data_IF_636405591737
#
_entry.id   IF_636405591737
#
_cell.length_a   1.000
_cell.length_b   1.000
_cell.length_c   1.000
_cell.angle_alpha   90.00
_cell.angle_beta   90.00
_cell.angle_gamma   90.00
#
_symmetry.space_group_name_H-M   'P 1'
#
loop_
_entity.id
_entity.type
_entity.pdbx_description
1 polymer ?
#
# COMPACT_ATOMS: atom_id res chain seq x y z
N UNK A 1 -6.89 -6.78 -15.36
CA UNK A 1 -6.41 -5.91 -13.66
C UNK A 1 -6.38 -4.71 -14.12
N UNK A 2 -7.27 -4.13 -13.03
CA UNK A 2 -7.11 -2.66 -13.12
C UNK A 2 -6.29 -2.28 -11.50
N UNK A 3 -5.56 -1.30 -11.86
CA UNK A 3 -5.18 -1.08 -10.47
C UNK A 3 -5.61 0.56 -10.25
N UNK A 4 -5.35 1.22 -8.96
CA UNK A 4 -6.03 2.47 -8.92
C UNK A 4 -5.39 3.32 -9.14
N UNK A 5 -4.02 3.23 -9.27
CA UNK A 5 -3.24 4.09 -9.77
C UNK A 5 -1.13 3.52 -10.31
N UNK A 6 -1.47 4.31 -11.48
CA UNK A 6 0.15 3.53 -12.13
C UNK A 6 0.85 5.05 -12.67
N UNK A 7 1.62 5.11 -12.07
CA UNK A 7 2.90 6.24 -12.51
C UNK A 7 3.77 5.51 -12.91
N UNK A 8 4.19 6.39 -14.13
CA UNK A 8 5.48 5.84 -15.18
C UNK A 8 6.48 7.15 -15.07
N UNK A 9 7.71 7.02 -15.19
CA UNK A 9 8.63 8.36 -15.51
C UNK A 9 10.16 7.36 -15.66
N UNK A 10 10.58 7.76 -16.80
CA UNK A 10 11.84 7.55 -16.99
C UNK A 10 12.45 5.67 -17.29
N UNK A 11 11.48 5.22 -17.58
CA UNK A 11 11.31 4.00 -17.82
C UNK A 11 10.95 2.68 -16.52
N UNK A 12 10.54 3.40 -15.09
CA UNK A 12 10.32 3.12 -14.42
C UNK A 12 8.86 3.18 -13.93
N UNK A 13 8.09 2.06 -13.84
CA UNK A 13 6.48 2.00 -13.17
C UNK A 13 6.53 2.00 -11.67
N UNK A 14 5.86 2.66 -10.93
CA UNK A 14 4.93 2.67 -9.83
C UNK A 14 3.58 2.13 -9.55
N UNK A 15 2.75 1.00 -9.64
CA UNK A 15 1.83 0.48 -9.12
C UNK A 15 1.50 0.64 -7.74
N UNK A 16 0.22 1.88 -7.85
CA UNK A 16 -0.49 2.08 -6.14
C UNK A 16 -1.17 1.21 -6.02
N UNK A 17 -1.66 0.70 -4.67
CA UNK A 17 -3.38 0.60 -4.50
C UNK A 17 -3.30 0.82 -3.09
N UNK A 18 -4.74 1.29 -2.93
CA UNK A 18 -5.07 2.02 -1.81
C UNK A 18 -6.23 1.55 -1.07
N UNK A 19 -6.30 1.05 0.62
CA UNK A 19 -6.80 0.67 1.35
C UNK A 19 -7.17 1.26 2.29
N UNK A 20 -8.72 1.35 2.87
CA UNK A 20 -8.94 2.04 4.57
C UNK A 20 -9.11 1.03 4.75
N UNK A 21 -9.07 0.91 6.03
CA UNK A 21 -9.57 0.19 7.15
C UNK A 21 -9.25 0.91 8.66
N UNK A 22 -10.32 0.42 9.71
CA UNK A 22 -10.28 0.81 10.47
C UNK A 22 -9.06 0.42 11.37
N UNK A 23 -8.70 -0.98 10.82
CA UNK A 23 -6.80 -1.53 11.28
C UNK A 23 -6.16 -1.57 10.10
N UNK A 24 -4.87 -1.38 10.07
CA UNK A 24 -4.02 -1.23 9.07
C UNK A 24 -3.85 -2.57 8.97
N UNK A 25 -3.63 -2.84 10.40
CA UNK A 25 -2.85 -4.52 10.34
C UNK A 25 -4.05 -5.21 10.95
N UNK A 26 -3.86 -6.49 10.47
CA UNK A 26 -4.66 -7.42 11.12
C UNK A 26 -3.98 -8.42 12.14
N UNK A 27 -4.96 -8.58 12.97
CA UNK A 27 -4.79 -9.43 14.09
C UNK A 27 -4.86 -10.74 13.94
N UNK A 28 -3.47 -11.54 14.19
CA UNK A 28 -4.09 -13.45 14.14
C UNK A 28 -4.46 -13.56 15.92
N UNK A 29 -5.32 -13.85 16.63
CA UNK A 29 -5.78 -14.41 18.21
C UNK A 29 -5.01 -15.74 18.35
N UNK A 30 -4.43 -15.92 17.13
CA UNK A 30 -4.11 -17.81 17.85
C UNK A 30 -2.78 -17.19 17.84
N UNK A 31 -1.99 -16.51 17.52
CA UNK A 31 -0.31 -16.04 17.32
C UNK A 31 -0.27 -14.79 18.51
N UNK A 32 -1.44 -13.91 18.89
CA UNK A 32 -1.25 -12.82 19.12
C UNK A 32 0.07 -11.72 18.27
N UNK A 33 -0.28 -11.91 17.54
CA UNK A 33 0.65 -10.88 16.06
C UNK A 33 -0.06 -10.43 14.93
N UNK A 34 0.49 -9.12 15.02
CA UNK A 34 0.15 -8.16 14.16
C UNK A 34 0.86 -8.44 12.66
N UNK A 35 0.14 -8.50 11.50
CA UNK A 35 0.55 -8.77 10.05
C UNK A 35 -0.09 -7.85 9.26
N UNK A 36 0.92 -7.47 7.62
CA UNK A 36 0.26 -6.67 6.60
C UNK A 36 -1.18 -7.82 6.30
N UNK A 37 -2.61 -7.40 5.79
CA UNK A 37 -3.54 -7.84 5.25
C UNK A 37 -2.73 -9.04 3.88
N UNK A 38 -2.48 -9.83 3.87
CA UNK A 38 -1.91 -10.84 3.18
C UNK A 38 -2.61 -10.76 1.43
N UNK A 39 -4.58 -10.49 1.76
CA UNK A 39 -5.31 -10.38 0.61
C UNK A 39 -4.26 -9.18 -0.25
N UNK A 40 -4.15 -7.90 0.36
CA UNK A 40 -3.87 -6.44 -0.52
C UNK A 40 -2.18 -6.65 -0.71
N UNK A 41 -1.24 -7.66 0.24
CA UNK A 41 -0.02 -8.18 -0.41
C UNK A 41 0.02 -9.10 -2.11
N UNK A 42 -0.88 -10.42 -1.76
CA UNK A 42 -0.96 -10.89 -2.88
C UNK A 42 -1.56 -10.01 -4.65
N UNK A 43 -2.50 -9.09 -4.06
CA UNK A 43 -3.21 -8.39 -5.06
C UNK A 43 -1.71 -7.15 -5.64
N UNK A 44 -1.09 -6.45 -4.71
CA UNK A 44 -0.35 -5.70 -5.18
C UNK A 44 1.21 -6.71 -6.06
N UNK A 45 1.42 -7.94 -5.39
CA UNK A 45 2.87 -8.65 -5.79
C UNK A 45 2.07 -8.91 -7.21
N UNK A 46 0.50 -9.33 -7.98
CA UNK A 46 0.14 -9.89 -9.25
C UNK A 46 0.18 -8.61 -9.75
N UNK A 47 -0.38 -7.49 -9.54
CA UNK A 47 -0.07 -6.30 -10.66
C UNK A 47 1.44 -6.17 -10.99
N UNK A 48 2.33 -5.65 -10.02
CA UNK A 48 3.76 -6.18 -10.32
C UNK A 48 4.66 -7.17 -11.12
N UNK A 49 3.93 -8.47 -11.04
CA UNK A 49 4.86 -9.24 -11.64
C UNK A 49 3.88 -9.20 -13.28
N UNK A 50 2.82 -9.18 -12.94
CA UNK A 50 2.18 -8.72 -14.85
C UNK A 50 2.43 -7.73 -15.62
N UNK A 51 2.86 -6.57 -15.17
CA UNK A 51 3.31 -5.71 -15.70
C UNK A 51 5.14 -5.50 -15.55
N UNK A 52 5.48 -6.11 -15.05
CA UNK A 52 7.35 -6.52 -15.13
C UNK A 52 7.24 -8.19 -15.73
N UNK A 53 6.72 -8.07 -16.92
CA UNK A 53 6.93 -9.56 -17.65
C UNK A 53 8.13 -9.74 -18.13
N UNK A 54 8.51 -8.61 -18.35
CA UNK A 54 10.05 -9.22 -19.01
C UNK A 54 11.11 -9.03 -18.14
N UNK A 55 10.28 -9.11 -16.80
CA UNK A 55 11.32 -9.06 -15.45
C UNK A 55 12.76 -8.48 -15.80
N UNK A 56 12.27 -6.94 -15.34
CA UNK A 56 13.63 -5.60 -16.04
C UNK A 56 13.94 -5.31 -14.19
N UNK A 57 13.23 -5.99 -12.67
CA UNK A 57 12.71 -5.31 -11.82
C UNK A 57 12.73 -3.85 -11.91
N UNK A 58 12.28 -3.15 -12.94
CA UNK A 58 11.78 -1.90 -12.87
C UNK A 58 10.56 -0.97 -12.65
N UNK A 59 9.69 -2.38 -12.38
CA UNK A 59 8.03 -2.31 -11.34
C UNK A 59 8.23 -2.36 -9.98
N UNK A 60 8.01 -1.26 -9.49
CA UNK A 60 7.35 -1.23 -8.15
C UNK A 60 6.23 -1.33 -7.51
N UNK A 61 5.46 -1.72 -6.61
CA UNK A 61 4.59 -1.83 -5.80
C UNK A 61 4.33 -0.59 -4.75
N UNK A 62 3.49 -0.44 -4.52
CA UNK A 62 2.64 0.47 -3.08
C UNK A 62 1.48 -0.20 -2.81
N UNK A 63 1.61 -0.48 -1.80
CA UNK A 63 0.37 -1.00 -1.05
C UNK A 63 0.34 0.65 0.26
N UNK A 64 -0.54 1.86 -0.32
CA UNK A 64 -1.03 2.57 0.61
C UNK A 64 -2.08 2.74 1.68
N UNK A 65 -2.06 2.20 3.01
CA UNK A 65 -3.23 2.47 4.11
C UNK A 65 -3.30 4.03 4.40
N UNK A 66 -4.67 4.20 4.96
CA UNK A 66 -5.19 5.51 5.30
C UNK A 66 -4.40 5.29 6.83
N UNK A 67 -3.63 6.18 7.44
CA UNK A 67 -3.29 6.33 8.91
C UNK A 67 -4.53 6.23 9.99
N UNK A 68 -4.61 5.53 10.78
CA UNK A 68 -5.47 5.65 12.06
C UNK A 68 -4.68 5.81 13.25
N UNK A 69 -5.29 6.16 14.33
CA UNK A 69 -4.91 6.47 15.66
C UNK A 69 -3.81 4.98 16.07
N UNK A 70 -3.59 4.19 15.60
CA UNK A 70 -2.94 3.11 15.94
C UNK A 70 -1.31 2.92 15.87
N UNK A 71 -0.81 2.45 17.33
CA UNK A 71 0.39 2.24 17.74
C UNK A 71 1.41 1.51 16.43
N UNK A 72 1.08 0.88 15.72
CA UNK A 72 2.21 -0.28 15.31
C UNK A 72 1.49 0.42 13.48
N UNK A 73 2.36 0.81 12.24
CA UNK A 73 2.18 1.46 11.30
C UNK A 73 2.96 0.26 10.37
N UNK A 74 2.26 -0.47 9.34
CA UNK A 74 2.73 -1.31 8.47
C UNK A 74 3.90 -1.14 7.51
N UNK A 75 4.68 0.30 8.07
CA UNK A 75 5.56 0.89 7.07
C UNK A 75 6.84 0.03 7.14
N UNK A 76 6.55 -0.77 5.62
CA UNK A 76 7.78 -1.83 5.49
C UNK A 76 8.50 -1.68 3.67
N UNK A 77 9.62 -1.92 3.72
CA UNK A 77 10.27 -2.41 2.37
C UNK A 77 10.43 -3.70 1.95
N UNK A 78 9.81 -4.20 1.09
CA UNK A 78 9.99 -5.36 0.74
C UNK A 78 10.90 -5.98 -0.63
N UNK A 79 11.95 -6.86 -0.92
CA UNK A 79 12.30 -7.54 -2.48
C UNK A 79 11.38 -8.85 -2.57
N UNK A 80 10.66 -8.39 -3.64
CA UNK A 80 9.87 -9.71 -3.65
C UNK A 80 10.01 -10.03 -5.12
N UNK A 81 10.80 -11.44 -5.47
CA UNK A 81 10.63 -11.37 -7.01
C UNK A 81 11.45 -11.04 -7.99
N UNK A 82 12.49 -10.27 -7.06
CA UNK A 82 13.05 -9.21 -8.11
C UNK A 82 12.58 -7.52 -7.93
N UNK A 83 11.45 -7.19 -7.81
CA UNK A 83 10.87 -6.58 -7.59
C UNK A 83 10.84 -5.82 -6.05
N UNK A 84 10.98 -4.08 -6.15
CA UNK A 84 10.00 -3.88 -4.72
C UNK A 84 9.16 -3.38 -4.93
N UNK A 85 8.23 -3.82 -2.91
CA UNK A 85 6.89 -3.71 -3.07
C UNK A 85 7.17 -3.19 -1.41
N UNK A 86 6.30 -1.87 -1.52
CA UNK A 86 6.38 -1.01 -0.32
C UNK A 86 5.28 -1.00 0.46
N UNK A 87 5.81 -0.87 1.57
CA UNK A 87 3.81 -0.73 2.64
C UNK A 87 4.05 0.55 3.30
N UNK A 88 3.04 1.63 2.77
CA UNK A 88 3.14 2.59 3.71
C UNK A 88 1.50 3.38 4.43
N UNK A 89 1.68 3.67 5.47
CA UNK A 89 0.52 4.76 5.71
C UNK A 89 0.84 5.82 5.25
N UNK A 90 -0.55 6.97 5.47
CA UNK A 90 -0.86 8.57 5.08
C UNK A 90 -2.10 9.29 5.75
N UNK A 91 -1.98 10.06 6.54
CA UNK A 91 -2.16 10.74 7.06
C UNK A 91 -3.97 11.54 6.17
N UNK A 92 -4.96 11.14 6.16
CA UNK A 92 -6.13 12.10 5.60
C UNK A 92 -6.00 13.47 6.48
N UNK A 93 -5.89 14.47 5.96
CA UNK A 93 -6.19 15.95 6.40
C UNK A 93 -7.57 16.30 5.57
N UNK A 94 -8.66 16.25 6.84
CA UNK A 94 -9.80 17.02 6.10
C UNK A 94 -9.89 18.06 6.36
N UNK A 95 -9.72 19.13 5.31
CA UNK A 95 -9.85 20.45 5.39
C UNK A 95 -11.46 20.91 5.49
N UNK A 96 -12.15 20.96 6.81
CA UNK A 96 -12.87 21.09 7.17
C UNK A 96 -13.13 23.05 7.08
N UNK A 97 -14.08 23.35 5.80
CA UNK A 97 -14.18 24.97 5.86
C UNK A 97 -15.27 25.07 7.52
N UNK A 98 -14.41 26.21 8.15
CA UNK A 98 -14.91 26.56 9.18
C UNK A 98 -15.76 27.77 9.08
N UNK A 99 -16.76 27.48 8.87
CA UNK A 99 -17.78 28.45 8.66
C UNK A 99 -17.74 29.36 10.24
N UNK A 100 -17.83 30.86 10.28
CA UNK A 100 -17.40 31.71 11.20
C UNK A 100 -19.20 32.16 12.09
N UNK A 101 -18.82 31.30 13.03
CA UNK A 101 -20.62 31.37 13.98
C UNK A 101 -20.53 32.84 13.98
N UNK A 102 -21.79 33.28 13.63
CA UNK A 102 -22.18 34.28 13.51
C UNK A 102 -23.09 34.21 15.53
#
# INVERSE_FOLDING_TARGET
MRSDITLRHKGKTLIIDTKYYERTMQTNSRFNSQTIHSHNMCQIFTYVKNMDFAHSGNVGGLLLYAKTDEDIEPDKDFIIGGNRISVKTWTLILNSPTYPNN
#
